data_IF_690039133207
#
_entry.id   IF_690039133207
#
_cell.length_a   1.000
_cell.length_b   1.000
_cell.length_c   1.000
_cell.angle_alpha   90.00
_cell.angle_beta   90.00
_cell.angle_gamma   90.00
#
_symmetry.space_group_name_H-M   'P 1'
#
loop_
_entity.id
_entity.type
_entity.pdbx_description
1 polymer ?
#
# COMPACT_ATOMS: atom_id res chain seq x y z
N UNK A 1 -17.69 -11.93 -15.81
CA UNK A 1 -18.27 -12.06 -14.27
C UNK A 1 -17.80 -11.43 -13.30
N UNK A 2 -15.88 -10.98 -13.62
CA UNK A 2 -15.19 -10.53 -12.41
C UNK A 2 -15.19 -8.82 -13.13
N UNK A 3 -15.39 -8.24 -13.99
CA UNK A 3 -15.24 -6.57 -14.69
C UNK A 3 -16.54 -5.77 -13.51
N UNK A 4 -17.61 -6.26 -13.60
CA UNK A 4 -18.64 -5.55 -12.86
C UNK A 4 -18.08 -5.32 -11.38
N UNK A 5 -17.17 -5.70 -10.68
CA UNK A 5 -17.11 -5.67 -9.39
C UNK A 5 -15.71 -4.67 -9.13
N UNK A 6 -14.85 -4.03 -10.05
CA UNK A 6 -13.85 -3.79 -9.56
C UNK A 6 -13.72 -1.85 -10.70
N UNK A 7 -13.84 -1.40 -9.58
CA UNK A 7 -14.10 -0.21 -9.94
C UNK A 7 -12.72 1.18 -10.07
N UNK A 8 -12.15 1.42 -11.33
CA UNK A 8 -10.77 1.40 -11.53
C UNK A 8 -11.34 3.08 -11.39
N UNK A 9 -10.11 4.22 -10.38
CA UNK A 9 -10.39 5.46 -10.36
C UNK A 9 -8.60 6.37 -10.62
N UNK A 10 -8.48 7.29 -11.52
CA UNK A 10 -6.82 8.00 -11.62
C UNK A 10 -7.45 9.30 -10.65
N UNK A 11 -6.67 8.93 -9.59
CA UNK A 11 -6.50 9.97 -8.54
C UNK A 11 -4.84 11.14 -8.45
N UNK A 12 -5.00 11.87 -8.23
CA UNK A 12 -3.32 12.34 -8.08
C UNK A 12 -3.24 13.35 -6.80
N UNK A 13 -4.94 13.18 -6.56
CA UNK A 13 -4.90 14.12 -4.96
C UNK A 13 -5.25 13.33 -3.55
N UNK A 14 -4.46 13.82 -2.53
CA UNK A 14 -5.20 12.99 -1.66
C UNK A 14 -6.19 13.61 -0.93
N UNK A 15 -6.69 14.36 -1.19
CA UNK A 15 -8.36 15.43 -0.99
C UNK A 15 -9.14 14.66 -2.09
N UNK A 16 -8.77 14.46 -2.93
CA UNK A 16 -10.09 13.42 -4.04
C UNK A 16 -9.74 12.38 -3.56
N UNK A 17 -9.45 11.29 -3.18
CA UNK A 17 -9.00 9.92 -2.70
C UNK A 17 -9.88 10.11 -1.20
N UNK A 18 -9.57 11.02 -0.36
CA UNK A 18 -10.44 11.19 0.97
C UNK A 18 -11.84 11.80 0.62
N UNK A 19 -12.42 12.43 -0.34
CA UNK A 19 -13.65 12.65 -0.76
C UNK A 19 -14.21 11.80 -1.40
N UNK A 20 -14.20 10.99 -2.30
CA UNK A 20 -14.49 9.67 -2.59
C UNK A 20 -14.52 8.61 -1.72
N UNK A 21 -13.78 8.56 -1.07
CA UNK A 21 -14.00 7.58 -0.16
C UNK A 21 -14.90 8.15 0.89
N UNK A 22 -14.98 9.22 1.51
CA UNK A 22 -16.16 10.12 2.55
C UNK A 22 -17.25 9.60 1.99
N UNK A 23 -17.26 9.57 0.31
CA UNK A 23 -18.96 10.07 0.02
C UNK A 23 -19.45 8.62 -0.47
N UNK A 24 -18.59 7.30 -0.89
CA UNK A 24 -18.46 6.00 -0.68
C UNK A 24 -19.68 5.29 0.64
N UNK A 25 -18.70 6.17 1.63
CA UNK A 25 -18.68 5.80 2.76
C UNK A 25 -20.60 6.15 3.47
N UNK A 26 -20.56 7.08 3.02
CA UNK A 26 -21.84 7.80 3.29
C UNK A 26 -22.47 7.02 2.74
N UNK A 27 -22.77 7.14 1.62
CA UNK A 27 -23.94 6.06 0.74
C UNK A 27 -24.21 4.52 1.02
N UNK A 28 -22.71 3.99 1.77
CA UNK A 28 -22.94 2.59 2.25
C UNK A 28 -23.65 2.71 3.35
N UNK A 29 -23.41 3.43 4.03
CA UNK A 29 -24.57 3.58 5.82
C UNK A 29 -25.90 3.82 5.66
N UNK A 30 -26.41 4.31 3.82
CA UNK A 30 -27.46 4.67 3.75
C UNK A 30 -28.15 3.59 3.17
N UNK A 31 -27.32 2.25 2.76
CA UNK A 31 -28.01 0.85 2.34
C UNK A 31 -28.33 0.04 3.62
N UNK A 32 -29.44 -0.89 3.65
CA UNK A 32 -30.10 -1.48 4.83
C UNK A 32 -28.79 -2.29 5.35
N UNK A 33 -28.61 -3.13 6.48
CA UNK A 33 -27.12 -3.74 7.18
C UNK A 33 -27.19 -5.13 5.86
N UNK A 34 -28.20 -5.94 5.76
CA UNK A 34 -27.94 -7.47 4.48
C UNK A 34 -27.91 -6.64 3.50
N UNK A 35 -27.76 -5.46 2.38
CA UNK A 35 -27.42 -5.68 1.51
C UNK A 35 -26.16 -4.91 0.88
N UNK A 36 -25.57 -4.52 2.23
CA UNK A 36 -24.24 -4.03 2.57
C UNK A 36 -22.97 -5.14 2.12
N UNK A 37 -22.44 -4.72 1.16
CA UNK A 37 -21.82 -5.60 0.11
C UNK A 37 -20.53 -5.44 0.86
N UNK A 38 -19.53 -6.71 0.74
CA UNK A 38 -18.41 -6.76 1.10
C UNK A 38 -17.41 -5.75 0.53
N UNK A 39 -16.64 -4.81 0.84
CA UNK A 39 -15.72 -3.64 -0.30
C UNK A 39 -14.56 -3.53 0.33
N UNK A 40 -13.58 -3.64 -0.54
CA UNK A 40 -12.12 -3.54 -0.46
C UNK A 40 -11.60 -1.86 -1.30
N UNK A 41 -10.99 -1.42 -0.66
CA UNK A 41 -10.30 -0.09 -1.19
C UNK A 41 -8.45 -0.46 -1.33
N UNK A 42 -8.20 -0.58 -2.46
CA UNK A 42 -6.77 -0.78 -2.86
C UNK A 42 -6.28 0.88 -3.68
N UNK A 43 -5.58 1.51 -2.91
CA UNK A 43 -4.56 2.60 -3.29
C UNK A 43 -3.02 2.19 -3.60
N UNK A 44 -3.07 2.30 -4.94
CA UNK A 44 -1.30 2.47 -5.80
C UNK A 44 -0.99 3.61 -6.35
N UNK A 45 -0.27 4.32 -5.80
CA UNK A 45 0.71 3.64 -3.83
C UNK A 45 0.25 5.31 -3.17
N UNK A 46 0.55 5.00 -1.84
CA UNK A 46 0.41 6.67 -1.07
C UNK A 46 0.72 7.56 -1.30
N UNK A 47 2.39 6.88 -1.84
CA UNK A 47 3.46 7.88 -1.82
C UNK A 47 3.16 9.03 -2.99
N UNK A 48 2.58 8.58 -3.63
CA UNK A 48 2.37 8.99 -5.27
C UNK A 48 1.49 10.25 -5.16
N UNK A 49 0.56 10.25 -4.45
CA UNK A 49 -0.52 11.15 -4.08
C UNK A 49 -0.03 12.42 -3.56
N UNK A 50 -0.59 13.63 -4.14
CA UNK A 50 -0.40 14.98 -3.59
C UNK A 50 -0.90 15.85 -3.20
N UNK A 51 -0.53 16.82 -2.60
CA UNK A 51 -1.49 17.73 -2.05
C UNK A 51 -1.15 19.52 -3.03
N UNK A 52 -2.24 19.69 -2.15
CA UNK A 52 -2.58 20.90 -3.16
C UNK A 52 -1.84 22.06 -3.19
N UNK A 53 -1.00 21.86 -2.16
CA UNK A 53 0.10 22.63 -2.09
C UNK A 53 1.75 22.60 -3.51
N UNK A 54 1.87 21.14 -3.41
CA UNK A 54 2.49 20.13 -4.31
C UNK A 54 2.38 21.21 -5.40
N UNK A 55 0.66 21.06 -6.43
CA UNK A 55 0.70 21.32 -6.91
C UNK A 55 0.62 22.43 -7.90
N UNK A 56 0.35 23.43 -6.50
CA UNK A 56 0.62 24.90 -6.61
C UNK A 56 1.82 25.09 -7.10
N UNK A 57 2.82 25.00 -6.16
CA UNK A 57 4.98 25.05 -6.54
C UNK A 57 5.10 24.16 -7.66
N UNK A 58 4.37 23.28 -8.51
CA UNK A 58 4.87 22.42 -9.49
C UNK A 58 4.30 23.64 -10.89
N UNK A 59 3.15 24.52 -10.42
CA UNK A 59 2.44 25.41 -11.51
C UNK A 59 3.31 26.67 -11.51
N UNK A 60 4.31 26.74 -10.54
CA UNK A 60 4.67 27.87 -10.53
C UNK A 60 6.65 27.89 -10.71
N UNK A 61 6.61 26.23 -11.01
CA UNK A 61 7.99 25.88 -11.45
C UNK A 61 8.55 25.60 -10.40
N UNK A 62 8.36 25.72 -9.23
CA UNK A 62 9.31 25.46 -8.02
C UNK A 62 9.05 23.96 -7.37
N UNK A 63 10.06 23.51 -7.06
CA UNK A 63 10.25 22.01 -6.76
C UNK A 63 10.41 21.81 -5.02
N UNK A 64 10.47 23.02 -4.48
CA UNK A 64 10.69 22.76 -3.19
C UNK A 64 9.42 21.39 -2.33
N UNK A 65 9.85 20.57 -2.41
CA UNK A 65 9.08 19.92 -1.73
C UNK A 65 8.34 20.41 0.03
N UNK A 66 6.84 19.98 0.07
CA UNK A 66 6.32 20.57 1.13
C UNK A 66 6.08 18.92 2.08
N UNK A 67 7.24 18.13 2.42
CA UNK A 67 7.11 16.69 2.79
C UNK A 67 6.52 16.78 4.48
N UNK A 68 6.53 18.03 4.57
CA UNK A 68 5.97 17.68 6.07
C UNK A 68 4.21 18.36 6.17
N UNK A 69 3.75 18.60 5.30
CA UNK A 69 2.56 18.70 5.58
C UNK A 69 1.62 17.31 4.57
N UNK A 70 2.69 17.26 3.66
CA UNK A 70 2.12 15.60 2.62
C UNK A 70 2.39 14.51 3.55
N UNK A 71 2.78 14.58 4.88
CA UNK A 71 3.03 13.21 5.84
C UNK A 71 1.75 13.65 6.48
N UNK A 72 1.58 14.68 7.23
CA UNK A 72 0.31 14.96 7.82
C UNK A 72 -1.00 14.50 7.36
N UNK A 73 -1.16 14.55 6.07
CA UNK A 73 -2.19 14.67 5.22
C UNK A 73 -2.72 13.26 4.83
N UNK A 74 -1.08 12.50 4.62
CA UNK A 74 -1.67 11.07 4.28
C UNK A 74 -1.87 10.14 5.62
N UNK A 75 -1.03 10.81 7.09
CA UNK A 75 -1.91 10.34 8.04
C UNK A 75 -3.02 10.52 8.44
N UNK A 76 -3.23 11.39 8.19
CA UNK A 76 -5.02 11.97 8.22
C UNK A 76 -5.95 11.61 7.43
N UNK A 77 -5.69 11.03 6.26
CA UNK A 77 -6.06 10.59 5.08
C UNK A 77 -6.64 8.94 6.09
N UNK A 78 -5.32 8.04 6.08
CA UNK A 78 -5.74 6.64 6.47
C UNK A 78 -6.21 6.82 8.12
N UNK A 79 -6.01 7.75 8.99
CA UNK A 79 -6.81 7.64 10.33
C UNK A 79 -7.97 8.09 9.94
N UNK A 80 -8.38 8.58 9.03
CA UNK A 80 -9.96 8.68 9.04
C UNK A 80 -10.68 7.59 8.31
N UNK A 81 -10.26 7.18 7.05
CA UNK A 81 -10.57 5.36 6.86
C UNK A 81 -11.05 5.16 7.74
N UNK A 82 -9.82 4.48 8.72
CA UNK A 82 -9.98 3.42 9.92
C UNK A 82 -11.11 3.76 10.77
N UNK A 83 -11.21 5.09 10.77
CA UNK A 83 -12.55 5.55 11.77
C UNK A 83 -13.57 5.69 11.01
N UNK A 84 -13.55 5.80 9.84
CA UNK A 84 -15.22 5.65 9.06
C UNK A 84 -15.31 4.29 8.81
N UNK A 85 -14.71 3.35 8.68
CA UNK A 85 -14.77 2.20 8.10
C UNK A 85 -15.63 1.43 9.39
N UNK A 86 -14.86 1.66 10.33
CA UNK A 86 -15.47 0.94 11.84
C UNK A 86 -15.78 -0.81 12.03
N UNK A 87 -16.98 -0.85 11.79
CA UNK A 87 -17.60 -1.80 11.95
C UNK A 87 -18.02 -2.28 10.75
N UNK A 88 -18.16 -1.44 9.48
CA UNK A 88 -18.34 -1.95 8.15
C UNK A 88 -17.55 -3.15 7.71
N UNK A 89 -18.25 -3.64 6.57
CA UNK A 89 -17.65 -4.79 5.80
C UNK A 89 -16.90 -3.94 4.46
N UNK A 90 -15.95 -3.16 5.13
CA UNK A 90 -14.95 -2.06 4.26
C UNK A 90 -13.46 -2.06 4.75
N UNK A 91 -12.64 -2.75 3.87
CA UNK A 91 -11.53 -2.97 3.97
C UNK A 91 -10.15 -1.89 3.60
N UNK A 92 -9.02 -1.21 3.38
CA UNK A 92 -8.52 -1.10 2.71
C UNK A 92 -6.94 -1.96 2.75
N UNK A 93 -6.11 -1.78 1.49
CA UNK A 93 -4.88 -2.37 0.97
C UNK A 93 -4.10 -0.93 0.14
N UNK A 94 -3.16 -0.55 0.96
CA UNK A 94 -2.65 0.63 0.21
C UNK A 94 -0.92 -0.06 0.13
N UNK A 95 -0.30 0.06 -1.06
CA UNK A 95 1.17 0.47 -1.50
C UNK A 95 1.77 1.47 -0.98
N UNK A 96 3.17 1.61 -0.64
CA UNK A 96 3.66 2.60 -0.56
C UNK A 96 5.45 2.57 -0.70
N UNK A 97 6.28 3.20 -1.03
CA UNK A 97 7.45 3.34 -1.21
C UNK A 97 8.80 3.16 -0.06
N UNK A 98 9.86 2.76 -0.08
CA UNK A 98 10.92 3.13 1.10
C UNK A 98 11.74 3.50 -0.14
N UNK A 99 12.88 4.62 1.05
CA UNK A 99 13.96 4.41 0.55
C UNK A 99 15.43 4.49 1.43
N UNK A 100 16.34 4.03 1.05
CA UNK A 100 17.53 3.51 1.80
C UNK A 100 17.70 5.11 3.04
N UNK A 101 17.90 4.43 4.48
CA UNK A 101 17.99 5.65 5.28
C UNK A 101 19.37 5.55 4.53
N UNK A 102 20.09 7.58 5.01
CA UNK A 102 20.58 8.16 5.00
C UNK A 102 21.38 8.20 6.16
N UNK A 103 20.91 7.85 7.70
CA UNK A 103 21.76 7.54 8.79
C UNK A 103 22.32 6.64 8.76
N UNK A 104 23.62 6.43 9.03
CA UNK A 104 24.63 5.58 9.40
C UNK A 104 23.73 4.77 10.57
N UNK A 105 23.52 5.88 12.08
CA UNK A 105 22.84 4.91 13.13
C UNK A 105 21.47 4.32 13.16
N UNK A 106 20.76 4.66 11.85
CA UNK A 106 19.49 3.89 11.34
C UNK A 106 19.47 3.81 10.42
N UNK A 107 19.99 2.48 10.09
CA UNK A 107 20.06 1.91 8.91
C UNK A 107 18.58 1.59 8.28
N UNK A 108 17.66 1.51 8.54
CA UNK A 108 16.15 0.97 8.57
C UNK A 108 15.85 1.51 7.77
N UNK A 109 15.23 1.40 6.50
CA UNK A 109 14.67 1.38 4.85
C UNK A 109 13.57 3.04 5.67
N UNK A 110 13.65 3.95 5.30
CA UNK A 110 12.36 4.78 5.74
C UNK A 110 11.20 4.93 4.62
N UNK A 111 10.54 5.26 5.05
CA UNK A 111 8.77 5.25 4.49
C UNK A 111 8.45 6.49 3.94
N UNK A 112 8.31 6.45 2.49
CA UNK A 112 7.69 7.76 1.76
C UNK A 112 6.41 8.38 2.43
N UNK A 113 6.41 9.41 2.78
CA UNK A 113 5.16 10.16 3.67
C UNK A 113 5.17 10.05 4.90
N UNK A 114 6.26 9.50 5.87
CA UNK A 114 6.67 9.13 7.32
C UNK A 114 5.70 8.24 7.98
N UNK A 115 6.28 8.07 9.21
CA UNK A 115 5.57 6.62 9.64
C UNK A 115 4.30 6.68 10.34
N UNK A 116 3.96 8.06 10.44
CA UNK A 116 2.41 8.63 11.27
C UNK A 116 1.63 7.47 10.84
N UNK A 117 1.06 6.83 9.74
CA UNK A 117 -0.40 5.76 8.69
C UNK A 117 0.59 4.44 9.90
N UNK A 118 1.64 4.46 10.02
CA UNK A 118 2.05 2.96 9.83
C UNK A 118 1.64 2.57 11.35
N UNK A 119 1.41 3.49 12.45
CA UNK A 119 0.40 3.33 13.45
C UNK A 119 -0.80 2.82 13.81
N UNK A 120 -1.68 3.85 12.49
CA UNK A 120 -3.14 3.49 12.07
C UNK A 120 -3.04 1.97 11.44
N UNK A 121 -2.63 1.44 10.58
CA UNK A 121 -2.43 0.30 10.03
C UNK A 121 -2.72 -1.04 11.15
N UNK A 122 -3.14 -2.00 10.73
CA UNK A 122 -3.72 -3.23 11.22
C UNK A 122 -2.38 -4.04 10.78
N UNK A 123 -1.82 -4.34 9.76
CA UNK A 123 -0.71 -4.99 8.72
C UNK A 123 0.32 -4.23 8.23
N UNK A 124 1.41 -4.27 8.21
CA UNK A 124 2.59 -3.67 7.34
C UNK A 124 3.52 -4.69 7.12
N UNK A 125 3.67 -5.04 5.80
CA UNK A 125 4.46 -6.03 5.26
C UNK A 125 5.83 -4.89 4.47
N UNK A 126 6.78 -4.85 5.12
CA UNK A 126 8.20 -4.68 4.31
C UNK A 126 8.50 -5.69 3.19
N UNK A 127 8.64 -5.19 1.56
CA UNK A 127 8.66 -6.22 0.60
C UNK A 127 10.05 -6.01 0.28
N UNK A 128 11.46 -6.66 -0.13
CA UNK A 128 12.55 -6.56 -0.60
C UNK A 128 12.65 -6.85 -2.08
N UNK A 129 12.75 -6.49 -3.11
CA UNK A 129 12.53 -7.25 -4.55
C UNK A 129 14.00 -7.55 -4.38
N UNK A 130 14.36 -8.93 -5.25
CA UNK A 130 15.42 -10.02 -5.59
C UNK A 130 15.25 -10.73 -6.46
N UNK A 131 16.31 -10.87 -7.48
CA UNK A 131 16.16 -11.69 -8.65
C UNK A 131 16.14 -13.44 -8.30
N UNK A 132 15.11 -13.46 -8.80
CA UNK A 132 14.82 -15.31 -9.29
C UNK A 132 15.90 -15.71 -10.11
N UNK A 133 16.46 -16.43 -9.58
CA UNK A 133 17.56 -17.04 -10.40
C UNK A 133 17.58 -18.58 -10.48
N UNK A 134 16.27 -18.91 -10.54
CA UNK A 134 15.94 -20.62 -10.31
C UNK A 134 15.10 -21.09 -11.71
N UNK A 135 15.15 -21.73 -12.20
CA UNK A 135 14.10 -22.10 -13.50
C UNK A 135 13.05 -23.20 -12.80
N UNK A 136 11.79 -23.38 -13.73
CA UNK A 136 10.96 -24.05 -13.66
C UNK A 136 11.22 -25.30 -12.82
N UNK A 137 12.18 -26.11 -12.98
CA UNK A 137 12.95 -27.36 -12.26
C UNK A 137 13.77 -27.32 -11.64
N UNK A 138 13.95 -26.14 -10.74
CA UNK A 138 14.14 -25.79 -9.50
C UNK A 138 15.75 -25.91 -9.45
N UNK A 139 16.28 -25.60 -10.49
CA UNK A 139 18.05 -25.47 -10.87
C UNK A 139 18.39 -24.45 -10.67
N UNK A 140 19.10 -23.69 -10.03
CA UNK A 140 20.05 -22.27 -10.19
C UNK A 140 20.39 -22.26 -11.62
N UNK A 141 20.20 -20.68 -12.29
CA UNK A 141 21.11 -20.83 -13.31
C UNK A 141 21.62 -18.93 -12.99
N UNK A 142 21.98 -18.72 -14.16
CA UNK A 142 23.02 -17.45 -14.29
C UNK A 142 22.02 -16.60 -14.64
N UNK A 143 20.53 -17.41 -15.68
CA UNK A 143 19.55 -16.01 -16.17
C UNK A 143 18.74 -15.42 -15.16
N UNK A 144 17.48 -14.37 -15.33
CA UNK A 144 16.97 -14.29 -14.47
C UNK A 144 15.29 -14.96 -14.63
N UNK A 145 14.76 -15.54 -14.10
CA UNK A 145 13.62 -15.73 -14.50
C UNK A 145 12.35 -15.65 -13.61
N UNK A 146 12.15 -14.27 -12.90
CA UNK A 146 11.40 -13.64 -12.08
C UNK A 146 11.92 -12.69 -10.71
N UNK A 147 11.23 -12.61 -10.10
CA UNK A 147 11.19 -11.89 -9.01
C UNK A 147 10.82 -12.62 -7.78
N UNK A 148 11.61 -12.62 -6.75
CA UNK A 148 12.04 -13.22 -5.48
C UNK A 148 11.40 -11.91 -4.67
N UNK A 149 10.29 -11.71 -4.29
CA UNK A 149 10.21 -10.73 -2.57
C UNK A 149 10.38 -11.32 -1.29
N UNK A 150 11.35 -10.55 -0.83
CA UNK A 150 11.36 -11.59 0.53
C UNK A 150 10.38 -10.19 1.79
N UNK A 151 9.75 -10.50 2.28
CA UNK A 151 8.35 -9.63 3.23
C UNK A 151 8.89 -10.30 4.11
N UNK A 152 8.72 -9.46 4.88
CA UNK A 152 8.71 -9.15 6.66
C UNK A 152 7.86 -8.52 6.87
N UNK A 153 6.93 -9.00 8.10
CA UNK A 153 5.74 -8.41 8.65
C UNK A 153 6.05 -7.55 9.57
N UNK A 154 6.42 -5.97 9.29
CA UNK A 154 7.25 -5.48 10.68
C UNK A 154 6.37 -4.86 10.99
N UNK A 155 4.81 -4.92 11.19
CA UNK A 155 3.83 -4.50 12.42
C UNK A 155 2.21 -5.63 11.95
N UNK A 156 1.97 -6.44 13.32
CA UNK A 156 0.17 -6.70 13.06
C UNK A 156 -0.13 -6.61 14.45
N UNK A 157 -1.56 -6.44 14.20
CA UNK A 157 -2.29 -6.80 15.39
C UNK A 157 -2.64 -8.06 15.77
N UNK A 158 -2.57 -9.13 15.08
CA UNK A 158 -3.28 -10.36 14.90
C UNK A 158 -1.94 -11.36 15.35
N UNK A 159 -1.11 -11.41 14.42
CA UNK A 159 -0.01 -12.07 15.25
C UNK A 159 1.57 -11.90 15.20
N UNK A 160 2.54 -12.57 15.17
CA UNK A 160 3.39 -12.54 15.91
C UNK A 160 4.85 -11.51 14.50
N UNK A 161 4.84 -10.60 15.11
CA UNK A 161 5.58 -9.19 14.32
C UNK A 161 7.10 -9.99 13.79
N UNK A 162 7.78 -9.53 12.66
CA UNK A 162 9.05 -9.84 12.49
C UNK A 162 9.11 -11.36 11.57
N UNK A 163 8.28 -11.83 11.70
CA UNK A 163 8.36 -12.96 10.54
C UNK A 163 8.65 -12.85 8.86
N UNK A 164 9.53 -13.62 8.35
CA UNK A 164 9.53 -13.43 6.85
C UNK A 164 9.42 -14.27 6.66
N UNK A 165 9.00 -14.13 4.95
CA UNK A 165 8.37 -15.31 4.21
C UNK A 165 9.23 -14.70 2.17
N UNK A 166 9.15 -15.54 1.94
CA UNK A 166 10.09 -15.31 0.66
C UNK A 166 8.60 -15.45 -0.54
N UNK A 167 8.66 -15.35 -1.35
CA UNK A 167 7.32 -15.36 -2.60
C UNK A 167 8.11 -15.12 -3.83
N UNK A 168 7.84 -16.12 -4.51
CA UNK A 168 7.96 -16.31 -5.80
C UNK A 168 7.71 -15.79 -7.00
N UNK A 169 7.84 -15.23 -7.79
CA UNK A 169 7.19 -14.79 -9.02
C UNK A 169 8.04 -14.89 -10.28
N UNK A 170 7.41 -16.02 -10.94
CA UNK A 170 7.90 -16.38 -12.26
C UNK A 170 7.78 -15.77 -13.28
N UNK A 171 7.71 -15.13 -14.11
CA UNK A 171 7.69 -14.26 -15.02
C UNK A 171 6.73 -14.77 -16.44
N UNK A 172 7.14 -16.16 -16.31
CA UNK A 172 6.12 -17.12 -17.30
C UNK A 172 5.05 -17.44 -16.70
N UNK A 173 5.05 -18.15 -15.62
CA UNK A 173 3.52 -18.48 -14.95
C UNK A 173 2.76 -17.73 -13.47
N UNK A 174 3.63 -16.16 -13.66
CA UNK A 174 3.20 -15.24 -12.46
C UNK A 174 3.45 -16.20 -11.02
N UNK A 175 2.80 -15.49 -10.27
CA UNK A 175 3.24 -15.91 -8.63
C UNK A 175 1.95 -17.10 -8.70
N UNK A 176 2.37 -17.92 -7.67
CA UNK A 176 1.76 -19.21 -7.53
C UNK A 176 0.88 -18.94 -5.80
N UNK A 177 -0.25 -19.03 -6.25
CA UNK A 177 -1.22 -18.46 -4.52
C UNK A 177 -0.50 -19.05 -3.15
N UNK A 178 0.30 -20.03 -3.05
CA UNK A 178 0.58 -21.21 -2.18
C UNK A 178 2.29 -20.14 -2.07
N UNK A 179 2.92 -19.45 -2.97
CA UNK A 179 4.49 -19.46 -3.02
C UNK A 179 4.46 -18.39 -1.66
N UNK A 180 5.35 -19.29 -0.85
CA UNK A 180 5.62 -18.47 0.31
C UNK A 180 5.01 -19.28 1.83
N UNK A 181 3.79 -20.60 1.68
CA UNK A 181 3.94 -21.66 2.60
C UNK A 181 4.22 -22.42 2.11
N UNK A 182 4.73 -23.17 3.53
CA UNK A 182 5.33 -24.11 4.30
C UNK A 182 4.97 -25.10 4.79
#
# INVERSE_FOLDING_TARGET
>A
TGEDKILKLNMAMIDDVAKTISTFVKDYRDLPEEDRPKVLFVVDSLGMLMTPTEINQFDKGDMKGDMGRKAKALKTLVTNCINMFGNLNIGMVATNHTYASQDMFDPDDKISGGAGFIYASSIVVAMKKLKLKVDADGVKTAQVHGIRAACKVVKTRYAKPFEGVQIEIPWDTGMDPYSGLV
#
